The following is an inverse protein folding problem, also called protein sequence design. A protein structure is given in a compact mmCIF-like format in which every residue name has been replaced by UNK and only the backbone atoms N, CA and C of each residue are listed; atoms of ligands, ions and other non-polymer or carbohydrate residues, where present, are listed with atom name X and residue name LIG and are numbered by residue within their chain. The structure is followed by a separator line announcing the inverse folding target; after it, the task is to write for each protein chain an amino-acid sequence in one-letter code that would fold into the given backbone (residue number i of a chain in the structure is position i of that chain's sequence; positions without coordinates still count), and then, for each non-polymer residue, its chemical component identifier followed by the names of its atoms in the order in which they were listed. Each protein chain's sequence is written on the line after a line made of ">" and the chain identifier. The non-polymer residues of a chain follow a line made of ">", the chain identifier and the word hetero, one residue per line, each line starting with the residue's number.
data_IF_042803456715
#
_entry.id   IF_042803456715
#
_cell.length_a   1.000
_cell.length_b   1.000
_cell.length_c   1.000
_cell.angle_alpha   90.00
_cell.angle_beta   90.00
_cell.angle_gamma   90.00
#
_symmetry.space_group_name_H-M   'P 1'
#
loop_
_entity.id
_entity.type
_entity.pdbx_description
1 polymer ?
#
# COMPACT_ATOMS: atom_id res chain seq x y z
N UNK A 1 -2.54 -30.27 0.24
CA UNK A 1 -1.65 -29.29 -1.08
C UNK A 1 -1.69 -28.31 -1.16
N UNK A 2 -0.62 -27.47 -0.23
CA UNK A 2 -0.13 -25.78 -0.15
C UNK A 2 0.25 -24.89 -1.02
N UNK A 3 -0.09 -25.21 -2.26
CA UNK A 3 0.28 -24.47 -3.49
C UNK A 3 -0.95 -24.65 -4.32
N UNK A 4 -1.04 -23.29 -4.81
CA UNK A 4 -2.21 -22.79 -5.60
C UNK A 4 -1.95 -23.16 -7.53
N UNK A 5 -2.36 -24.04 -8.00
CA UNK A 5 -2.12 -24.17 -9.69
C UNK A 5 -3.09 -23.63 -10.05
N UNK A 6 -3.44 -22.61 -10.94
CA UNK A 6 -4.38 -21.78 -11.52
C UNK A 6 -3.99 -20.59 -12.70
N UNK A 7 -4.40 -20.68 -13.62
CA UNK A 7 -4.43 -19.41 -14.57
C UNK A 7 -5.27 -18.26 -14.32
N UNK A 8 -6.81 -18.93 -13.25
CA UNK A 8 -7.61 -17.92 -13.16
C UNK A 8 -7.21 -17.18 -11.70
N UNK A 9 -7.85 -16.04 -11.36
CA UNK A 9 -7.84 -15.32 -10.02
C UNK A 9 -8.40 -16.27 -8.27
N UNK A 10 -7.55 -16.18 -7.32
CA UNK A 10 -8.24 -16.51 -6.47
C UNK A 10 -9.27 -16.23 -5.80
N UNK A 11 -10.37 -17.31 -4.92
CA UNK A 11 -11.52 -17.32 -4.81
C UNK A 11 -11.79 -15.70 -4.19
N UNK A 12 -11.51 -15.34 -3.20
CA UNK A 12 -10.91 -14.23 -2.54
C UNK A 12 -11.25 -12.76 -3.28
N UNK A 13 -9.68 -13.05 -4.89
CA UNK A 13 -10.18 -12.01 -5.49
C UNK A 13 -11.15 -11.45 -6.20
N UNK A 14 -11.57 -12.97 -6.97
CA UNK A 14 -13.38 -12.89 -7.62
C UNK A 14 -13.83 -11.93 -6.51
N UNK A 15 -14.46 -12.85 -4.82
CA UNK A 15 -15.16 -11.64 -4.22
C UNK A 15 -15.08 -10.86 -4.46
N UNK A 16 -13.50 -10.02 -3.82
CA UNK A 16 -13.67 -8.62 -3.55
C UNK A 16 -13.42 -7.69 -4.66
N UNK A 17 -13.27 -8.30 -6.47
CA UNK A 17 -13.92 -7.26 -7.58
C UNK A 17 -14.80 -7.05 -7.76
N UNK A 18 -15.54 -8.39 -7.42
CA UNK A 18 -16.98 -8.24 -7.86
C UNK A 18 -17.85 -7.06 -6.86
N UNK A 19 -17.38 -7.25 -5.37
CA UNK A 19 -18.03 -5.99 -4.84
C UNK A 19 -17.54 -4.64 -4.91
N UNK A 20 -16.43 -4.62 -5.83
CA UNK A 20 -15.49 -3.22 -5.99
C UNK A 20 -16.17 -2.76 -6.95
N UNK A 21 -16.41 -3.31 -7.93
CA UNK A 21 -17.27 -3.08 -9.13
C UNK A 21 -18.28 -2.44 -8.94
N UNK A 22 -19.32 -2.76 -8.04
CA UNK A 22 -20.04 -2.14 -7.87
C UNK A 22 -19.71 -0.21 -7.23
N UNK A 23 -18.93 -0.52 -6.41
CA UNK A 23 -18.00 0.56 -6.07
C UNK A 23 -17.66 1.91 -7.49
N UNK A 24 -17.20 1.37 -8.02
CA UNK A 24 -16.77 1.61 -9.17
C UNK A 24 -17.50 2.60 -9.99
N UNK A 25 -18.76 1.75 -10.24
CA UNK A 25 -20.33 1.78 -11.19
C UNK A 25 -20.72 2.78 -10.27
N UNK A 26 -20.82 3.41 -8.83
CA UNK A 26 -21.50 3.93 -8.39
C UNK A 26 -20.58 5.72 -8.38
N UNK A 27 -19.36 5.84 -8.42
CA UNK A 27 -18.65 6.50 -8.64
C UNK A 27 -18.72 6.98 -10.14
N UNK A 28 -18.05 6.34 -11.03
CA UNK A 28 -18.83 6.39 -12.27
C UNK A 28 -20.22 7.38 -12.53
N UNK A 29 -21.16 6.56 -12.34
CA UNK A 29 -21.94 7.59 -12.39
C UNK A 29 -22.63 8.99 -11.76
N UNK A 30 -21.79 8.95 -10.51
CA UNK A 30 -21.87 10.47 -9.70
C UNK A 30 -21.06 11.33 -10.37
N UNK A 31 -19.84 10.79 -11.49
CA UNK A 31 -18.73 11.81 -12.35
C UNK A 31 -19.95 12.08 -13.51
N UNK A 32 -21.11 11.36 -14.05
CA UNK A 32 -21.66 11.63 -15.26
C UNK A 32 -20.71 11.14 -16.63
N UNK A 33 -20.05 9.83 -15.80
CA UNK A 33 -19.04 9.30 -17.06
C UNK A 33 -20.02 7.77 -17.54
N UNK A 34 -20.06 8.19 -18.90
CA UNK A 34 -20.98 6.72 -19.59
C UNK A 34 -20.20 5.53 -19.98
N UNK A 35 -20.84 4.20 -19.91
CA UNK A 35 -20.22 3.06 -19.64
C UNK A 35 -20.75 2.19 -19.85
N UNK A 36 -20.70 0.83 -20.52
CA UNK A 36 -21.72 -0.35 -20.30
C UNK A 36 -21.83 -1.23 -19.03
N UNK A 37 -23.42 -1.06 -18.79
CA UNK A 37 -23.64 -1.41 -17.26
C UNK A 37 -22.73 -2.86 -16.95
N UNK A 38 -23.17 -3.79 -18.23
CA UNK A 38 -22.84 -5.21 -18.45
C UNK A 38 -21.37 -5.33 -18.15
N UNK A 39 -20.45 -4.37 -18.48
CA UNK A 39 -19.12 -4.77 -18.87
C UNK A 39 -18.46 -2.93 -18.75
N UNK A 40 -18.27 -2.87 -17.24
CA UNK A 40 -18.31 -1.55 -16.11
C UNK A 40 -16.35 -1.56 -16.85
N UNK A 41 -15.87 -0.40 -16.75
CA UNK A 41 -14.20 -0.12 -16.86
C UNK A 41 -13.66 -0.86 -15.63
N UNK A 42 -12.76 -1.37 -15.89
CA UNK A 42 -11.38 -1.94 -15.01
C UNK A 42 -10.52 -1.56 -14.41
N UNK A 43 -10.08 0.13 -13.87
CA UNK A 43 -9.22 0.73 -13.99
C UNK A 43 -7.91 0.00 -12.68
N UNK A 44 -6.70 0.38 -12.86
CA UNK A 44 -5.80 0.34 -12.36
C UNK A 44 -5.07 1.32 -12.03
N UNK A 45 -4.35 2.08 -10.53
CA UNK A 45 -3.74 2.80 -10.69
C UNK A 45 -2.56 2.25 -10.79
N UNK A 46 -1.37 2.55 -11.70
CA UNK A 46 0.14 1.90 -11.20
C UNK A 46 1.43 3.14 -10.54
N UNK A 47 1.58 2.65 -9.18
CA UNK A 47 2.93 3.81 -8.68
C UNK A 47 4.42 3.28 -9.07
N UNK A 48 5.33 3.85 -9.75
CA UNK A 48 6.75 3.72 -10.38
C UNK A 48 7.52 3.23 -8.80
N UNK A 49 8.76 2.55 -8.74
CA UNK A 49 9.38 2.99 -7.93
C UNK A 49 10.41 4.09 -8.35
N UNK A 50 11.65 3.97 -6.82
CA UNK A 50 11.92 5.73 -7.05
C UNK A 50 12.24 5.81 -5.78
N UNK A 51 12.30 5.25 -4.53
CA UNK A 51 12.68 5.75 -3.28
C UNK A 51 11.46 6.36 -2.33
N UNK A 52 11.42 7.42 -1.77
CA UNK A 52 11.18 8.39 -1.18
C UNK A 52 10.24 9.46 -2.32
N UNK A 53 10.78 10.33 -3.36
CA UNK A 53 10.29 10.72 -4.74
C UNK A 53 9.22 9.88 -5.15
N UNK A 54 9.49 8.56 -4.95
CA UNK A 54 7.62 8.03 -5.49
C UNK A 54 6.89 7.80 -4.70
N UNK A 55 6.87 7.58 -3.28
CA UNK A 55 6.35 7.18 -2.06
C UNK A 55 5.35 8.67 -1.90
N UNK A 56 5.97 9.59 -1.80
CA UNK A 56 5.51 10.93 -1.57
C UNK A 56 4.72 10.82 -3.19
N UNK A 57 5.23 11.10 -4.35
CA UNK A 57 4.21 11.75 -5.36
C UNK A 57 3.23 10.35 -5.49
N UNK A 58 3.24 9.12 -5.07
CA UNK A 58 2.07 8.30 -4.43
C UNK A 58 1.31 8.48 -3.71
N UNK A 59 1.65 9.46 -2.51
CA UNK A 59 0.60 9.55 -1.51
C UNK A 59 -0.07 11.37 -1.86
N UNK A 60 0.75 11.62 -2.73
CA UNK A 60 0.32 13.22 -3.40
C UNK A 60 -1.08 12.33 -4.09
N UNK A 61 -0.56 11.82 -5.14
CA UNK A 61 -1.78 11.52 -5.98
C UNK A 61 -3.14 10.53 -5.51
N UNK A 62 -2.77 9.82 -4.60
CA UNK A 62 -3.91 9.48 -3.46
C UNK A 62 -4.56 10.17 -3.06
N UNK A 63 -4.03 11.42 -2.65
CA UNK A 63 -4.74 12.50 -1.55
C UNK A 63 -5.31 13.36 -2.76
N UNK A 64 -5.25 13.85 -4.42
CA UNK A 64 -5.68 14.34 -5.15
C UNK A 64 -6.86 13.95 -5.51
N UNK A 65 -6.86 12.43 -5.92
CA UNK A 65 -7.67 11.74 -6.22
C UNK A 65 -8.76 11.06 -5.34
N UNK A 66 -8.47 11.56 -3.76
CA UNK A 66 -9.60 11.64 -2.65
C UNK A 66 -10.52 12.74 -2.60
N UNK A 67 -9.86 14.00 -3.02
CA UNK A 67 -10.33 15.12 -2.96
C UNK A 67 -11.04 15.41 -4.21
N UNK A 68 -10.63 14.64 -5.37
CA UNK A 68 -11.52 14.26 -6.69
C UNK A 68 -12.46 13.24 -6.58
N UNK A 69 -13.18 12.71 -5.40
CA UNK A 69 -14.00 11.93 -5.09
C UNK A 69 -13.59 10.51 -6.48
N UNK A 70 -12.62 10.68 -7.23
CA UNK A 70 -12.52 9.42 -8.23
C UNK A 70 -11.36 8.25 -7.42
N UNK A 71 -11.06 8.69 -6.66
CA UNK A 71 -10.38 7.11 -5.52
C UNK A 71 -11.33 5.55 -5.64
N UNK A 72 -12.75 5.63 -5.93
CA UNK A 72 -13.40 4.56 -5.84
C UNK A 72 -13.71 4.83 -7.50
N UNK A 73 -13.20 5.09 -8.37
CA UNK A 73 -13.14 4.73 -9.59
C UNK A 73 -11.93 3.66 -10.06
N UNK A 74 -10.96 3.11 -9.36
CA UNK A 74 -10.10 2.76 -9.54
C UNK A 74 -10.33 0.92 -8.72
N UNK A 75 -10.12 0.09 -9.36
CA UNK A 75 -10.49 -1.16 -9.20
C UNK A 75 -9.21 -1.91 -8.35
N UNK A 76 -7.93 -1.76 -8.59
CA UNK A 76 -6.84 -2.13 -8.37
C UNK A 76 -5.58 -0.75 -7.95
N UNK A 77 -5.12 -1.18 -7.13
CA UNK A 77 -3.35 -0.35 -6.75
C UNK A 77 -2.79 -1.38 -6.82
N UNK A 78 -1.95 -0.67 -7.41
CA UNK A 78 -0.14 -1.59 -7.95
C UNK A 78 0.63 -0.76 -7.71
N UNK A 79 2.15 -0.88 -7.02
CA UNK A 79 2.86 -0.35 -6.88
C UNK A 79 4.10 -0.88 -6.74
N UNK A 80 5.53 -0.59 -7.11
CA UNK A 80 6.76 -1.51 -6.92
C UNK A 80 7.78 -0.28 -5.84
N UNK A 81 8.81 -0.74 -5.19
CA UNK A 81 9.72 -0.40 -4.53
C UNK A 81 9.07 1.03 -3.74
N UNK A 82 9.59 2.21 -4.00
CA UNK A 82 9.02 3.57 -2.94
C UNK A 82 7.65 4.04 -3.02
N UNK A 83 6.70 3.14 -4.25
CA UNK A 83 4.96 3.26 -4.35
C UNK A 83 4.16 2.37 -3.01
N UNK A 84 5.26 1.07 -2.57
CA UNK A 84 4.89 0.38 -1.92
C UNK A 84 5.09 0.72 -0.60
N UNK A 85 6.30 2.15 0.05
CA UNK A 85 5.85 2.34 1.05
C UNK A 85 4.61 3.34 1.65
N UNK A 86 4.19 3.98 0.13
CA UNK A 86 2.91 5.06 0.32
C UNK A 86 2.37 3.85 0.67
N UNK A 87 1.80 2.32 0.03
CA UNK A 87 0.91 1.68 0.03
C UNK A 87 0.87 1.16 1.34
N UNK A 88 1.77 0.61 1.81
CA UNK A 88 1.99 -0.01 3.05
C UNK A 88 1.76 1.17 4.45
N UNK A 89 2.24 2.43 4.91
CA UNK A 89 1.21 3.45 5.25
C UNK A 89 -0.21 3.65 5.42
N UNK A 90 -0.76 3.58 4.03
CA UNK A 90 -1.96 3.33 3.46
C UNK A 90 -2.78 2.29 4.47
N UNK A 91 -2.14 1.19 3.93
CA UNK A 91 -3.12 0.23 4.36
C UNK A 91 -3.23 -0.40 5.75
N UNK A 92 -2.12 -0.03 6.53
CA UNK A 92 -2.18 0.05 7.40
C UNK A 92 -3.07 0.43 8.21
N UNK A 93 -4.06 1.49 8.17
CA UNK A 93 -5.91 1.43 8.36
C UNK A 93 -6.66 0.96 7.35
N UNK A 94 -7.20 0.01 7.46
CA UNK A 94 -8.21 -0.63 7.07
C UNK A 94 -9.55 0.44 6.45
N UNK A 95 -9.52 1.29 6.70
CA UNK A 95 -10.52 2.56 6.33
C UNK A 95 -9.72 3.98 5.57
N UNK A 96 -8.74 3.31 5.51
CA UNK A 96 -7.74 4.88 5.15
C UNK A 96 -8.36 5.62 3.78
N UNK A 97 -9.29 5.19 2.61
CA UNK A 97 -9.89 5.58 1.82
C UNK A 97 -10.99 6.35 2.36
N UNK A 98 -11.18 6.50 3.70
CA UNK A 98 -12.24 7.33 4.01
C UNK A 98 -12.22 8.42 4.99
N UNK A 99 -10.46 8.62 4.86
CA UNK A 99 -9.89 9.53 5.42
C UNK A 99 -8.62 9.88 5.13
N UNK A 100 -8.35 9.72 3.76
CA UNK A 100 -6.87 9.87 2.78
C UNK A 100 -6.47 11.13 3.50
N UNK A 101 -6.70 12.24 3.14
CA UNK A 101 -6.23 13.50 3.84
C UNK A 101 -5.40 13.28 5.51
N UNK A 102 -5.92 12.52 6.61
CA UNK A 102 -5.60 12.45 7.97
C UNK A 102 -4.11 11.08 7.97
N UNK A 103 -4.69 10.06 6.98
CA UNK A 103 -3.45 9.03 6.41
C UNK A 103 -2.39 9.62 5.68
N UNK A 104 -2.73 9.81 4.58
CA UNK A 104 -1.93 10.55 4.21
C UNK A 104 -0.68 11.88 4.94
N UNK A 105 -1.42 12.29 5.87
CA UNK A 105 -0.13 13.78 6.39
C UNK A 105 0.24 12.75 7.52
N UNK A 106 -0.36 11.72 8.20
CA UNK A 106 0.53 10.75 9.17
C UNK A 106 2.05 10.53 8.13
N UNK A 107 1.50 9.88 7.28
CA UNK A 107 3.02 8.97 6.35
C UNK A 107 3.44 10.24 6.44
N UNK A 108 3.42 11.75 5.53
CA UNK A 108 4.54 12.80 5.48
C UNK A 108 4.79 12.99 6.79
N UNK A 109 4.34 13.11 8.13
CA UNK A 109 4.69 13.34 9.31
C UNK A 109 6.32 11.99 9.83
N UNK A 110 5.58 11.07 9.63
CA UNK A 110 6.75 9.88 9.78
C UNK A 110 7.50 10.01 8.86
N UNK A 111 7.60 9.96 7.92
CA UNK A 111 8.82 10.79 7.06
C UNK A 111 9.78 11.97 7.09
N UNK A 112 8.97 12.83 7.63
CA UNK A 112 9.42 14.14 8.16
C UNK A 112 10.42 13.84 9.63
N UNK A 113 9.89 13.59 10.11
CA UNK A 113 10.13 13.27 11.80
C UNK A 113 11.94 12.45 11.46
N UNK A 114 11.93 11.63 10.59
CA UNK A 114 13.11 10.38 10.18
C UNK A 114 12.88 9.84 11.41
N UNK A 115 13.74 8.54 10.93
CA UNK A 115 13.87 7.53 11.98
C UNK A 115 15.45 8.29 13.03
N UNK A 116 15.40 9.00 13.90
CA UNK A 116 16.38 9.08 15.23
C UNK A 116 17.72 8.19 14.96
N UNK A 117 17.05 6.59 14.79
CA UNK A 117 17.71 5.54 15.22
C UNK A 117 19.07 5.38 14.98
N UNK A 118 20.21 5.53 16.12
CA UNK A 118 21.50 5.04 15.53
C UNK A 118 21.59 3.78 14.72
N UNK A 119 22.48 3.42 14.34
CA UNK A 119 22.99 2.25 13.78
C UNK A 119 23.17 1.27 14.50
N UNK A 120 24.08 1.77 15.90
CA UNK A 120 23.87 0.72 16.78
C UNK A 120 22.81 -0.04 17.82
N UNK A 121 22.02 1.09 17.61
CA UNK A 121 20.59 0.62 18.05
C UNK A 121 19.64 0.05 17.00
N UNK A 122 19.83 0.35 15.84
CA UNK A 122 19.14 -0.80 14.83
C UNK A 122 19.97 -2.22 14.71
N UNK A 123 21.26 -2.44 14.93
CA UNK A 123 22.33 -3.28 15.06
C UNK A 123 21.35 -4.42 16.29
N UNK A 124 21.47 -4.03 17.61
CA UNK A 124 21.04 -4.44 18.68
C UNK A 124 19.56 -5.26 18.61
N UNK A 125 18.53 -4.12 17.94
CA UNK A 125 16.94 -4.76 17.49
C UNK A 125 17.58 -5.73 16.94
N UNK A 126 17.78 -5.88 15.59
CA UNK A 126 18.12 -7.05 14.45
C UNK A 126 18.70 -8.26 15.66
N UNK A 127 19.60 -8.07 16.62
CA UNK A 127 20.11 -8.84 17.66
C UNK A 127 18.91 -9.72 18.36
N UNK A 128 18.29 -9.08 18.81
CA UNK A 128 17.29 -9.28 19.70
C UNK A 128 16.70 -10.00 19.36
N UNK A 129 15.51 -9.75 17.67
CA UNK A 129 14.90 -10.35 17.15
C UNK A 129 15.20 -11.79 16.45
N UNK A 130 16.92 -11.89 16.05
CA UNK A 130 17.43 -13.34 16.22
C UNK A 130 16.93 -13.90 17.36
N UNK A 131 17.49 -13.86 18.26
CA UNK A 131 17.12 -14.53 19.41
C UNK A 131 16.10 -15.02 19.52
N UNK A 132 15.09 -13.84 19.90
CA UNK A 132 13.51 -14.68 19.99
C UNK A 132 13.21 -15.23 18.73
N UNK A 133 13.93 -15.89 17.62
CA UNK A 133 13.69 -16.61 16.18
C UNK A 133 12.73 -15.59 15.30
N UNK A 134 12.06 -14.60 15.75
CA UNK A 134 11.09 -13.91 15.21
C UNK A 134 11.85 -13.18 13.26
N UNK A 135 12.68 -13.49 13.50
CA UNK A 135 14.20 -13.20 11.86
C UNK A 135 14.55 -14.58 12.01
N UNK A 136 14.50 -15.02 10.65
CA UNK A 136 15.72 -16.51 10.29
C UNK A 136 16.98 -16.43 10.28
N UNK A 137 17.90 -17.33 10.90
CA UNK A 137 19.29 -17.03 11.03
C UNK A 137 19.62 -17.42 9.74
N UNK A 138 18.79 -17.61 8.45
CA UNK A 138 19.30 -17.52 6.87
C UNK A 138 20.35 -16.19 7.01
N UNK A 139 21.30 -16.16 5.88
CA UNK A 139 22.30 -15.24 5.53
C UNK A 139 21.61 -13.46 5.70
N UNK A 140 21.45 -12.86 7.16
CA UNK A 140 20.81 -11.58 6.67
C UNK A 140 21.39 -10.87 5.57
N UNK A 141 20.28 -11.00 4.50
CA UNK A 141 20.66 -10.13 3.92
C UNK A 141 20.48 -8.59 3.81
N UNK A 142 20.69 -8.34 2.84
CA UNK A 142 20.98 -6.34 2.86
C UNK A 142 19.39 -6.23 3.17
N UNK A 143 18.22 -7.09 2.71
CA UNK A 143 16.77 -6.26 2.59
C UNK A 143 16.51 -6.75 4.18
N UNK A 144 17.00 -7.50 5.09
CA UNK A 144 17.00 -7.28 6.66
C UNK A 144 17.16 -6.47 7.61
N UNK A 145 18.37 -5.59 6.89
CA UNK A 145 19.22 -4.43 7.45
C UNK A 145 18.41 -2.91 7.28
N UNK A 146 17.79 -3.08 6.08
CA UNK A 146 16.67 -2.16 5.58
C UNK A 146 15.11 -2.32 6.24
N UNK A 147 14.81 -3.20 7.03
CA UNK A 147 13.16 -3.80 7.79
C UNK A 147 13.21 -2.94 8.60
N UNK A 148 13.87 -2.52 9.68
CA UNK A 148 13.92 -1.94 11.13
C UNK A 148 13.31 -0.61 10.87
N UNK A 149 13.15 -0.06 10.41
CA UNK A 149 12.90 1.28 9.91
C UNK A 149 11.12 1.64 10.30
N UNK A 150 10.57 0.59 9.51
CA UNK A 150 8.95 0.30 9.39
C UNK A 150 8.20 0.03 10.97
N UNK A 151 8.71 -0.52 11.62
CA UNK A 151 8.24 -0.61 12.80
C UNK A 151 8.92 -0.64 14.30
N UNK A 152 10.02 -0.16 14.45
CA UNK A 152 10.54 0.10 15.93
C UNK A 152 9.71 1.65 16.08
N UNK A 153 8.63 2.11 15.15
CA UNK A 153 8.03 3.37 15.91
C UNK A 153 6.48 3.11 16.19
N UNK A 154 5.78 1.72 16.91
CA UNK A 154 4.66 1.23 17.59
C UNK A 154 5.03 1.69 18.87
#
# INVERSE_FOLDING_TARGET
>A
MDVRISTDLCDEEKKTTQKRVEVVKRCLRSHGIDYNPENPPRVALLGSGGGQRADVACLGTIRQLGKENLLDSFLYLAGVSGSTWAMASLYDDAQWSKNVPSVVSRALQSMSEGSSSSFSECVQWLRERETQKEICPSPISGVWWWCPTSRVYQ
#
